data_IF_799208209065
#
_entry.id   IF_799208209065
#
_cell.length_a   1.000
_cell.length_b   1.000
_cell.length_c   1.000
_cell.angle_alpha   90.00
_cell.angle_beta   90.00
_cell.angle_gamma   90.00
#
_symmetry.space_group_name_H-M   'P 1'
#
loop_
_entity.id
_entity.type
_entity.pdbx_description
1 polymer ?
#
# COMPACT_ATOMS: atom_id res chain seq x y z
N UNK A 1 17.46 -14.14 -55.56
CA UNK A 1 18.17 -14.29 -54.45
C UNK A 1 17.21 -13.45 -53.77
N UNK A 2 15.66 -13.74 -53.24
CA UNK A 2 15.80 -13.18 -52.10
C UNK A 2 14.13 -13.89 -51.56
N UNK A 3 14.34 -15.27 -51.81
CA UNK A 3 13.58 -16.02 -51.46
C UNK A 3 13.46 -17.92 -50.33
N UNK A 4 14.52 -17.97 -50.53
CA UNK A 4 15.10 -18.87 -49.99
C UNK A 4 15.18 -19.74 -48.16
N UNK A 5 14.73 -18.01 -47.50
CA UNK A 5 15.02 -17.90 -46.30
C UNK A 5 14.07 -18.05 -45.18
N UNK A 6 12.64 -17.93 -46.05
CA UNK A 6 11.91 -18.31 -44.99
C UNK A 6 10.97 -18.94 -45.27
N UNK A 7 11.25 -20.47 -45.23
CA UNK A 7 10.81 -21.79 -45.42
C UNK A 7 11.89 -22.49 -44.17
N UNK A 8 12.44 -22.02 -43.42
CA UNK A 8 13.41 -22.95 -42.91
C UNK A 8 13.72 -22.83 -41.27
N UNK A 9 12.26 -21.85 -40.73
CA UNK A 9 11.97 -21.59 -39.47
C UNK A 9 11.07 -22.22 -38.70
N UNK A 10 10.83 -22.94 -39.68
CA UNK A 10 8.99 -23.74 -39.25
C UNK A 10 9.39 -25.16 -38.99
N UNK A 11 10.60 -25.08 -38.79
CA UNK A 11 10.97 -26.75 -38.24
C UNK A 11 11.06 -27.40 -36.77
N UNK A 12 10.93 -26.70 -36.24
CA UNK A 12 11.23 -26.66 -34.65
C UNK A 12 9.98 -26.51 -33.46
N UNK A 13 8.86 -27.18 -33.90
CA UNK A 13 7.68 -27.03 -32.97
C UNK A 13 7.12 -28.25 -32.38
N UNK A 14 7.39 -28.62 -31.18
CA UNK A 14 7.08 -29.61 -30.67
C UNK A 14 6.27 -30.75 -31.12
N UNK A 15 6.95 -31.80 -31.34
CA UNK A 15 5.98 -33.26 -31.58
C UNK A 15 4.84 -33.61 -30.55
N UNK A 16 4.14 -33.01 -30.29
CA UNK A 16 2.84 -33.78 -29.91
C UNK A 16 1.85 -33.43 -30.44
N UNK A 17 1.20 -34.22 -31.27
CA UNK A 17 0.08 -34.54 -32.11
C UNK A 17 -1.43 -33.97 -31.43
N UNK A 18 -2.05 -32.90 -31.99
CA UNK A 18 -3.39 -31.62 -31.82
C UNK A 18 -4.15 -33.29 -31.60
N UNK A 19 -4.58 -33.30 -30.82
CA UNK A 19 -5.70 -34.62 -31.11
C UNK A 19 -6.82 -34.22 -30.82
N UNK A 20 -7.23 -34.09 -32.94
CA UNK A 20 -8.70 -33.85 -33.34
C UNK A 20 -8.83 -35.49 -33.73
N UNK A 21 -10.25 -35.35 -33.16
CA UNK A 21 -11.16 -36.71 -33.19
C UNK A 21 -10.82 -37.86 -32.49
N UNK A 22 -10.54 -38.00 -31.13
CA UNK A 22 -10.44 -38.93 -30.34
C UNK A 22 -11.88 -39.14 -29.67
N UNK A 23 -12.66 -40.14 -29.53
CA UNK A 23 -14.14 -40.46 -29.47
C UNK A 23 -14.04 -40.14 -27.91
N UNK A 24 -14.98 -39.97 -26.86
CA UNK A 24 -14.91 -39.74 -25.09
C UNK A 24 -14.80 -40.99 -24.61
N UNK A 25 -13.19 -41.48 -25.18
CA UNK A 25 -12.62 -43.01 -24.47
C UNK A 25 -10.82 -42.86 -24.57
N UNK A 26 -10.73 -43.10 -23.36
CA UNK A 26 -9.25 -43.66 -23.20
C UNK A 26 -8.93 -44.71 -23.64
N UNK A 27 -8.16 -44.97 -24.82
CA UNK A 27 -7.15 -46.61 -25.01
C UNK A 27 -7.44 -46.33 -26.71
N UNK A 28 -7.01 -46.93 -27.57
CA UNK A 28 -7.15 -47.27 -29.47
C UNK A 28 -8.36 -47.85 -29.10
N UNK A 29 -9.15 -47.14 -30.07
CA UNK A 29 -10.46 -47.74 -30.70
C UNK A 29 -10.22 -49.16 -31.10
N UNK A 30 -10.86 -50.31 -30.36
CA UNK A 30 -10.57 -51.43 -30.58
C UNK A 30 -9.98 -52.38 -29.93
N UNK A 31 -9.56 -52.03 -28.58
CA UNK A 31 -8.74 -52.39 -27.34
C UNK A 31 -9.66 -52.97 -26.06
N UNK A 32 -9.50 -53.86 -25.85
CA UNK A 32 -10.12 -54.05 -24.82
C UNK A 32 -10.72 -53.57 -23.72
N UNK A 33 -9.96 -52.44 -23.30
CA UNK A 33 -9.79 -51.53 -22.25
C UNK A 33 -10.83 -50.27 -22.29
N UNK A 34 -10.89 -49.91 -24.17
CA UNK A 34 -11.87 -48.64 -24.07
C UNK A 34 -12.89 -48.04 -23.04
N UNK A 35 -12.83 -47.44 -22.59
CA UNK A 35 -13.78 -46.79 -21.50
C UNK A 35 -13.90 -45.63 -22.11
N UNK A 36 -15.89 -45.64 -22.82
CA UNK A 36 -16.12 -44.23 -22.91
C UNK A 36 -17.01 -43.83 -22.41
N UNK A 37 -17.44 -42.08 -22.28
CA UNK A 37 -17.93 -41.16 -21.36
C UNK A 37 -17.10 -41.06 -20.15
N UNK A 38 -16.04 -41.54 -20.24
CA UNK A 38 -15.05 -40.92 -19.22
C UNK A 38 -14.94 -39.54 -18.77
N UNK A 39 -15.25 -39.30 -17.36
CA UNK A 39 -15.21 -37.80 -16.78
C UNK A 39 -13.32 -37.76 -16.64
N UNK A 40 -13.48 -36.33 -17.49
CA UNK A 40 -11.45 -35.87 -17.26
C UNK A 40 -12.02 -34.78 -16.26
N UNK A 41 -11.08 -34.28 -15.54
CA UNK A 41 -10.83 -33.69 -14.37
C UNK A 41 -9.69 -32.99 -14.08
N UNK A 42 -9.82 -31.87 -13.14
CA UNK A 42 -8.46 -31.40 -12.53
C UNK A 42 -8.43 -30.66 -11.73
N UNK A 43 -7.66 -30.12 -10.62
CA UNK A 43 -8.04 -29.37 -9.37
C UNK A 43 -6.50 -28.79 -9.23
N UNK A 44 -6.76 -27.25 -9.30
CA UNK A 44 -5.59 -26.35 -8.49
C UNK A 44 -5.97 -26.10 -7.15
N UNK A 45 -4.75 -26.43 -6.16
CA UNK A 45 -4.78 -26.04 -5.10
C UNK A 45 -3.12 -25.22 -4.59
N UNK A 46 -3.63 -24.25 -4.37
CA UNK A 46 -2.50 -23.20 -4.35
C UNK A 46 -2.11 -23.81 -2.55
N UNK A 47 -0.65 -23.09 -2.22
CA UNK A 47 -0.30 -23.81 -0.91
C UNK A 47 0.62 -22.12 -0.44
N UNK A 48 -0.17 -21.78 0.68
CA UNK A 48 1.11 -20.95 1.38
C UNK A 48 2.11 -21.25 1.49
N UNK A 49 3.57 -20.59 1.33
CA UNK A 49 4.52 -21.18 1.52
C UNK A 49 4.87 -20.90 3.08
N UNK A 50 5.72 -22.07 3.42
CA UNK A 50 5.67 -22.79 5.09
C UNK A 50 4.60 -22.40 6.37
N UNK A 51 3.05 -22.77 5.58
CA UNK A 51 2.10 -22.84 6.15
C UNK A 51 1.68 -21.36 6.96
N UNK A 52 1.77 -19.84 6.67
CA UNK A 52 1.86 -18.88 7.16
C UNK A 52 0.49 -18.41 7.00
N UNK A 53 0.32 -18.45 6.05
CA UNK A 53 -0.76 -17.63 4.89
C UNK A 53 -2.25 -18.11 5.28
N UNK A 54 -3.57 -17.76 5.36
CA UNK A 54 -4.42 -18.10 4.72
C UNK A 54 -4.36 -18.02 3.21
N UNK A 55 -5.11 -19.08 2.32
CA UNK A 55 -4.92 -18.94 1.17
C UNK A 55 -6.51 -19.08 0.53
N UNK A 56 -7.55 -19.18 1.48
CA UNK A 56 -9.11 -19.25 1.58
C UNK A 56 -9.41 -17.90 0.57
N UNK A 57 -10.34 -18.00 0.21
CA UNK A 57 -10.86 -16.81 -0.66
C UNK A 57 -9.83 -16.33 -2.11
N UNK A 58 -9.16 -16.98 -2.43
CA UNK A 58 -8.12 -16.07 -3.13
C UNK A 58 -9.02 -16.02 -4.64
N UNK A 59 -9.33 -15.75 -5.59
CA UNK A 59 -9.55 -15.80 -6.59
C UNK A 59 -9.51 -16.75 -7.99
N UNK A 60 -9.59 -16.83 -8.19
CA UNK A 60 -9.20 -17.95 -9.67
C UNK A 60 -10.44 -17.41 -11.14
N UNK A 61 -9.66 -17.98 -12.03
CA UNK A 61 -10.35 -17.96 -13.05
C UNK A 61 -9.97 -19.47 -14.26
N UNK A 62 -11.08 -20.36 -14.91
CA UNK A 62 -10.68 -21.16 -15.41
C UNK A 62 -10.18 -20.85 -17.17
N UNK A 63 -9.50 -20.55 -17.62
CA UNK A 63 -9.88 -20.13 -19.10
C UNK A 63 -9.93 -21.23 -19.76
N UNK A 64 -10.67 -22.53 -20.17
CA UNK A 64 -11.11 -23.00 -21.53
C UNK A 64 -12.61 -22.68 -22.06
N UNK A 65 -12.18 -23.25 -23.19
CA UNK A 65 -13.55 -23.58 -24.39
C UNK A 65 -14.75 -25.62 -23.69
N UNK A 66 -15.29 -25.27 -22.96
CA UNK A 66 -16.92 -23.85 -22.90
C UNK A 66 -16.67 -23.59 -21.47
N UNK A 67 -15.94 -23.96 -20.45
CA UNK A 67 -16.37 -23.85 -19.31
C UNK A 67 -15.28 -22.22 -18.82
N UNK A 68 -16.18 -21.31 -19.23
CA UNK A 68 -15.31 -20.32 -18.38
C UNK A 68 -16.10 -20.24 -16.86
N UNK A 69 -15.20 -20.17 -15.87
CA UNK A 69 -15.82 -20.14 -14.83
C UNK A 69 -14.75 -19.32 -13.94
N UNK A 70 -15.51 -18.67 -13.36
CA UNK A 70 -14.54 -17.42 -11.86
C UNK A 70 -14.99 -18.03 -10.35
N UNK A 71 -14.48 -18.43 -9.51
CA UNK A 71 -14.82 -18.88 -8.11
C UNK A 71 -13.51 -18.21 -7.18
N UNK A 72 -13.72 -19.01 -5.78
CA UNK A 72 -12.51 -18.75 -5.23
C UNK A 72 -12.31 -20.07 -4.55
N UNK A 73 -10.59 -20.15 -3.86
CA UNK A 73 -10.46 -21.09 -2.97
C UNK A 73 -11.18 -21.36 -1.62
N UNK A 74 -11.51 -22.39 -1.62
CA UNK A 74 -12.00 -22.42 0.01
C UNK A 74 -10.65 -22.76 1.12
N UNK A 75 -11.26 -23.32 1.97
CA UNK A 75 -9.96 -23.19 3.62
C UNK A 75 -9.40 -24.29 2.96
N UNK A 76 -9.03 -24.65 2.66
CA UNK A 76 -7.58 -25.91 2.09
C UNK A 76 -6.54 -25.19 0.45
N UNK A 77 -7.23 -23.85 -0.08
CA UNK A 77 -6.85 -23.62 -0.88
C UNK A 77 -7.04 -24.32 -2.31
N UNK A 78 -8.11 -24.96 -2.21
CA UNK A 78 -8.41 -25.81 -3.25
C UNK A 78 -9.31 -24.91 -4.38
N UNK A 79 -9.22 -24.89 -5.89
CA UNK A 79 -10.02 -24.81 -6.43
C UNK A 79 -11.54 -25.64 -7.14
N UNK A 80 -12.11 -25.04 -7.59
CA UNK A 80 -13.39 -25.89 -7.84
C UNK A 80 -13.19 -26.98 -9.11
N UNK A 81 -13.07 -28.18 -9.31
CA UNK A 81 -12.40 -29.33 -10.21
C UNK A 81 -13.24 -28.57 -11.32
N UNK A 82 -12.56 -28.42 -12.28
CA UNK A 82 -12.94 -28.54 -13.91
C UNK A 82 -12.97 -29.98 -14.14
N UNK A 83 -13.75 -29.87 -14.91
CA UNK A 83 -14.13 -31.28 -15.82
C UNK A 83 -14.75 -30.84 -17.54
N UNK A 84 -14.17 -31.73 -18.10
CA UNK A 84 -14.12 -31.90 -19.27
C UNK A 84 -14.45 -33.10 -19.71
N UNK A 85 -15.08 -33.36 -21.25
CA UNK A 85 -15.34 -34.34 -22.12
C UNK A 85 -14.57 -35.31 -22.84
N UNK A 86 -13.12 -34.35 -22.46
CA UNK A 86 -11.99 -35.16 -23.28
C UNK A 86 -10.81 -34.58 -22.07
N UNK A 87 -9.36 -35.67 -22.49
CA UNK A 87 -7.99 -34.57 -21.96
C UNK A 87 -7.83 -32.88 -22.86
N UNK A 88 -7.94 -32.33 -21.82
CA UNK A 88 -7.79 -30.75 -22.41
C UNK A 88 -6.63 -29.92 -21.52
N UNK A 89 -5.66 -29.70 -22.14
CA UNK A 89 -5.29 -28.02 -21.41
C UNK A 89 -5.75 -27.02 -20.88
N UNK A 90 -6.09 -26.77 -19.82
CA UNK A 90 -6.60 -25.69 -19.42
C UNK A 90 -5.82 -24.68 -18.98
N UNK A 91 -5.84 -23.48 -19.17
CA UNK A 91 -5.18 -22.21 -18.04
C UNK A 91 -6.27 -22.06 -17.37
N UNK A 92 -4.73 -21.65 -15.98
CA UNK A 92 -5.70 -21.24 -14.51
C UNK A 92 -4.93 -19.46 -14.26
N UNK A 93 -5.59 -18.81 -14.26
CA UNK A 93 -5.29 -17.76 -13.51
C UNK A 93 -5.97 -17.65 -11.66
N UNK A 94 -5.19 -17.03 -10.67
CA UNK A 94 -5.16 -17.22 -9.28
C UNK A 94 -4.66 -15.73 -9.29
N UNK A 95 -5.81 -15.36 -7.60
CA UNK A 95 -5.10 -14.01 -7.43
C UNK A 95 -5.49 -12.79 -8.61
N UNK A 96 -4.36 -11.86 -8.33
CA UNK A 96 -4.11 -10.99 -8.77
C UNK A 96 -4.84 -10.84 -10.14
N UNK A 97 -4.36 -12.09 -11.06
CA UNK A 97 -4.82 -11.95 -12.31
C UNK A 97 -6.07 -12.32 -12.80
N UNK A 98 -6.60 -13.47 -12.02
CA UNK A 98 -7.75 -13.82 -12.02
C UNK A 98 -9.04 -12.88 -11.57
N UNK A 99 -8.63 -11.62 -10.52
CA UNK A 99 -9.52 -10.92 -10.21
C UNK A 99 -9.54 -9.56 -11.24
N UNK A 100 -8.54 -9.37 -12.56
CA UNK A 100 -7.54 -8.27 -12.95
C UNK A 100 -8.65 -8.43 -14.55
N UNK A 101 -8.68 -10.16 -14.66
CA UNK A 101 -9.38 -10.38 -16.24
C UNK A 101 -11.15 -10.23 -15.68
N UNK A 102 -11.82 -10.46 -14.56
CA UNK A 102 -12.67 -10.89 -14.09
C UNK A 102 -13.07 -8.61 -14.51
N UNK A 103 -12.42 -8.14 -14.09
CA UNK A 103 -13.09 -6.72 -13.57
C UNK A 103 -13.01 -5.88 -15.42
N UNK A 104 -12.67 -7.07 -15.89
CA UNK A 104 -12.13 -6.44 -17.55
C UNK A 104 -13.21 -7.52 -18.43
N UNK A 105 -14.23 -8.00 -17.64
CA UNK A 105 -14.99 -9.25 -18.53
C UNK A 105 -14.73 -9.45 -19.11
N UNK A 106 -13.20 -10.42 -19.01
CA UNK A 106 -12.82 -11.55 -19.36
C UNK A 106 -11.89 -11.21 -20.66
N UNK A 107 -10.96 -10.00 -20.50
CA UNK A 107 -9.78 -9.70 -21.26
C UNK A 107 -9.01 -9.31 -20.60
N UNK A 108 -7.46 -9.55 -20.94
CA UNK A 108 -6.10 -9.55 -20.75
C UNK A 108 -6.29 -7.53 -20.71
N UNK A 109 -5.93 -7.16 -21.27
CA UNK A 109 -6.56 -5.69 -21.86
C UNK A 109 -4.67 -5.54 -21.69
N UNK A 110 -3.99 -4.61 -20.77
CA UNK A 110 -2.89 -4.04 -20.26
C UNK A 110 -1.86 -4.89 -19.32
N UNK A 111 -2.58 -5.69 -18.94
CA UNK A 111 -2.06 -6.51 -17.89
C UNK A 111 -0.51 -7.30 -18.00
N UNK A 112 -0.07 -7.06 -16.98
CA UNK A 112 1.53 -7.49 -17.64
C UNK A 112 1.93 -9.02 -16.84
N UNK A 113 2.96 -9.50 -17.10
CA UNK A 113 3.39 -10.77 -16.53
C UNK A 113 2.34 -11.82 -17.03
N UNK A 114 1.80 -12.05 -17.89
CA UNK A 114 0.54 -13.12 -18.22
C UNK A 114 1.29 -14.41 -18.29
N UNK A 115 2.05 -14.58 -19.17
CA UNK A 115 2.55 -16.17 -19.10
C UNK A 115 3.30 -16.66 -18.27
N UNK A 116 3.98 -16.24 -17.34
CA UNK A 116 4.77 -16.54 -15.82
C UNK A 116 3.50 -16.55 -15.01
N UNK A 117 2.39 -15.96 -14.95
CA UNK A 117 1.65 -16.20 -14.13
C UNK A 117 0.22 -17.35 -14.13
N UNK A 118 0.28 -17.66 -15.42
CA UNK A 118 -0.97 -18.57 -15.82
C UNK A 118 -0.38 -19.98 -15.71
N UNK A 119 -1.02 -20.76 -15.40
CA UNK A 119 -1.21 -22.27 -14.46
C UNK A 119 -1.67 -23.11 -15.68
N UNK A 120 -0.86 -23.86 -16.41
CA UNK A 120 -1.58 -24.57 -17.57
C UNK A 120 -2.11 -25.92 -16.56
N UNK A 121 -3.11 -26.65 -16.71
CA UNK A 121 -3.00 -28.01 -16.15
C UNK A 121 -4.17 -29.01 -17.34
N UNK A 122 -3.85 -30.23 -17.04
CA UNK A 122 -3.77 -31.55 -18.29
C UNK A 122 -5.76 -32.00 -17.48
N UNK A 123 -6.23 -31.55 -17.64
CA UNK A 123 -7.55 -32.86 -17.53
C UNK A 123 -7.41 -34.23 -17.45
N UNK A 124 -7.48 -35.22 -16.97
CA UNK A 124 -6.89 -36.23 -16.96
C UNK A 124 -8.16 -37.43 -16.02
N UNK A 125 -8.39 -38.53 -16.57
CA UNK A 125 -8.56 -39.31 -15.31
C UNK A 125 -7.80 -39.88 -14.15
N UNK A 126 -8.85 -40.17 -12.89
CA UNK A 126 -8.49 -40.21 -11.61
C UNK A 126 -8.38 -38.98 -10.98
N UNK A 127 -8.93 -38.12 -11.68
CA UNK A 127 -9.27 -37.05 -10.51
C UNK A 127 -7.90 -35.97 -10.27
N UNK A 128 -6.92 -35.87 -10.85
CA UNK A 128 -5.98 -34.93 -10.24
C UNK A 128 -6.00 -33.96 -9.64
N UNK A 129 -4.97 -33.74 -8.95
CA UNK A 129 -4.67 -32.32 -8.62
C UNK A 129 -3.19 -31.45 -8.14
N UNK A 130 -3.17 -30.53 -8.84
CA UNK A 130 -1.55 -30.25 -8.86
C UNK A 130 -1.41 -29.01 -7.77
N UNK A 131 -0.63 -28.87 -6.83
CA UNK A 131 -0.12 -28.34 -5.89
C UNK A 131 0.68 -26.75 -6.30
N UNK A 132 0.54 -25.29 -6.10
CA UNK A 132 1.42 -24.68 -6.30
C UNK A 132 1.46 -23.87 -5.28
N UNK A 133 2.93 -23.53 -5.35
CA UNK A 133 3.44 -22.36 -4.35
C UNK A 133 3.03 -21.19 -4.80
N UNK A 134 1.72 -20.43 -3.44
CA UNK A 134 1.27 -19.03 -3.71
C UNK A 134 2.09 -17.80 -3.41
N UNK A 135 2.32 -17.81 -2.15
CA UNK A 135 1.99 -16.76 -1.21
C UNK A 135 2.68 -17.42 0.13
N UNK A 136 4.21 -16.38 0.78
CA UNK A 136 4.64 -16.65 1.47
C UNK A 136 4.50 -14.97 2.81
N UNK A 137 3.93 -14.43 2.46
CA UNK A 137 2.93 -13.70 3.56
C UNK A 137 2.75 -12.00 2.83
N UNK A 138 1.83 -11.20 3.74
CA UNK A 138 1.40 -10.04 3.51
C UNK A 138 2.25 -8.94 4.05
N UNK A 139 2.28 -7.64 3.02
CA UNK A 139 3.50 -6.88 3.25
C UNK A 139 2.20 -5.54 3.26
N UNK A 140 2.42 -4.67 4.40
CA UNK A 140 1.69 -3.55 4.58
C UNK A 140 2.72 -2.44 4.61
N UNK A 141 3.25 -1.26 3.67
CA UNK A 141 4.50 -0.82 3.52
C UNK A 141 3.99 0.75 3.62
N UNK A 142 4.96 1.38 4.59
CA UNK A 142 4.68 3.03 4.57
C UNK A 142 6.19 3.91 3.95
N UNK A 143 5.98 4.29 3.13
CA UNK A 143 7.30 4.98 2.45
C UNK A 143 6.75 6.27 2.65
N UNK A 144 8.55 6.57 3.02
CA UNK A 144 8.38 8.35 3.90
C UNK A 144 9.93 8.82 3.36
N UNK A 145 9.32 10.05 2.94
CA UNK A 145 10.37 10.77 2.28
C UNK A 145 11.99 11.30 3.02
N UNK A 146 13.04 12.10 2.83
CA UNK A 146 14.33 12.48 3.69
C UNK A 146 13.47 13.39 4.56
N UNK A 147 14.47 13.24 5.41
CA UNK A 147 14.72 14.85 6.08
C UNK A 147 14.45 16.29 5.70
N UNK A 148 13.47 16.99 5.55
CA UNK A 148 13.38 18.18 4.39
C UNK A 148 14.41 18.97 4.93
N UNK A 149 14.92 20.23 4.21
CA UNK A 149 15.76 21.32 4.49
C UNK A 149 15.48 22.37 5.61
N UNK A 150 16.43 22.75 6.41
CA UNK A 150 15.73 24.57 6.95
C UNK A 150 15.38 25.35 5.98
N UNK A 151 14.22 25.77 6.19
CA UNK A 151 13.70 27.12 5.08
C UNK A 151 12.64 26.16 4.20
N UNK A 152 12.05 25.38 3.95
CA UNK A 152 11.07 25.07 3.00
C UNK A 152 9.94 25.44 3.51
N UNK A 153 9.28 26.17 2.27
CA UNK A 153 7.93 26.38 2.69
C UNK A 153 6.60 25.19 2.25
N UNK A 154 6.24 24.82 3.46
CA UNK A 154 5.32 24.05 3.19
C UNK A 154 4.15 24.98 3.69
N UNK A 155 3.10 25.24 3.04
CA UNK A 155 1.84 25.49 3.36
C UNK A 155 1.04 24.20 4.31
N UNK A 156 1.40 24.57 5.67
CA UNK A 156 0.99 22.76 6.21
C UNK A 156 2.10 22.78 7.51
N UNK A 157 2.69 23.79 8.15
CA UNK A 157 3.05 23.50 9.87
C UNK A 157 3.77 24.64 10.34
N UNK A 158 2.39 25.45 10.85
CA UNK A 158 3.26 26.48 12.01
C UNK A 158 3.44 25.78 13.06
N UNK A 159 4.28 25.75 13.81
CA UNK A 159 4.55 25.45 15.72
C UNK A 159 3.18 25.63 16.01
N UNK A 160 2.78 24.50 16.97
CA UNK A 160 1.46 24.58 18.22
C UNK A 160 0.78 25.52 18.74
N UNK A 161 0.78 26.88 17.76
CA UNK A 161 0.31 27.88 17.94
C UNK A 161 -0.66 29.10 17.25
N UNK A 162 -1.18 28.40 16.14
CA UNK A 162 -2.31 28.96 15.38
C UNK A 162 -3.58 28.31 15.81
N UNK A 163 -4.21 29.34 17.15
CA UNK A 163 -5.30 28.79 17.31
C UNK A 163 -6.57 29.61 17.03
N UNK A 164 -6.53 30.50 15.95
CA UNK A 164 -7.54 31.79 15.56
C UNK A 164 -6.38 32.20 14.22
N UNK A 165 -7.31 32.32 13.07
CA UNK A 165 -7.09 33.50 12.14
C UNK A 165 -8.55 33.57 11.25
N UNK A 166 -9.76 34.29 11.92
CA UNK A 166 -10.69 34.83 10.81
C UNK A 166 -9.96 36.27 10.56
N UNK A 167 -10.00 36.03 8.58
CA UNK A 167 -10.14 37.27 7.57
C UNK A 167 -8.95 38.54 7.57
N UNK A 168 -7.62 37.78 7.93
CA UNK A 168 -6.65 38.75 7.42
C UNK A 168 -5.33 38.27 7.31
N UNK A 169 -5.23 37.40 6.00
CA UNK A 169 -4.13 37.07 5.15
C UNK A 169 -3.25 37.87 5.03
N UNK A 170 -2.07 38.60 5.41
CA UNK A 170 -0.72 39.41 4.83
C UNK A 170 -0.03 38.26 4.18
N UNK A 171 0.65 38.31 3.10
CA UNK A 171 1.40 37.27 2.84
C UNK A 171 2.91 37.96 2.72
N UNK A 172 3.53 38.41 3.24
CA UNK A 172 4.22 38.43 3.62
C UNK A 172 4.99 38.52 5.43
N UNK A 173 3.91 39.12 6.37
CA UNK A 173 3.77 38.56 7.51
C UNK A 173 3.52 36.78 7.67
N UNK A 174 3.23 36.46 7.02
CA UNK A 174 2.90 34.98 7.57
C UNK A 174 3.83 33.97 6.86
N UNK A 175 4.84 34.16 6.36
CA UNK A 175 5.70 33.44 5.13
C UNK A 175 6.90 33.19 6.70
N UNK A 176 7.09 33.71 7.73
CA UNK A 176 8.05 33.14 8.74
C UNK A 176 7.53 32.06 9.72
N UNK A 177 6.02 32.36 9.09
CA UNK A 177 5.46 31.25 10.18
C UNK A 177 4.63 29.79 10.09
N UNK A 178 5.66 29.45 8.43
CA UNK A 178 5.30 28.45 7.70
C UNK A 178 6.39 27.59 7.43
N UNK A 179 7.90 28.19 7.62
CA UNK A 179 8.78 28.05 6.84
C UNK A 179 10.08 27.67 8.14
N UNK A 180 9.80 27.64 9.45
CA UNK A 180 10.84 27.50 10.46
C UNK A 180 11.17 26.09 11.40
N UNK A 181 10.05 25.61 11.45
CA UNK A 181 9.77 24.41 12.76
C UNK A 181 10.17 23.36 12.19
N UNK A 182 11.52 22.50 13.01
CA UNK A 182 12.07 20.99 12.68
C UNK A 182 11.03 20.58 13.07
N UNK A 183 9.30 20.52 13.42
CA UNK A 183 8.87 19.58 13.15
C UNK A 183 8.28 19.10 11.48
N UNK A 184 8.28 20.60 10.77
CA UNK A 184 8.22 20.54 9.25
C UNK A 184 9.07 19.12 8.73
N UNK A 185 10.06 19.04 9.45
CA UNK A 185 11.06 18.23 8.54
C UNK A 185 10.93 16.80 8.83
N UNK A 186 10.35 16.46 10.01
CA UNK A 186 9.98 15.11 10.22
C UNK A 186 9.13 14.59 10.00
N UNK A 187 7.79 15.48 9.48
CA UNK A 187 6.30 15.34 9.34
C UNK A 187 6.17 13.89 8.81
N UNK A 188 6.57 13.30 7.88
CA UNK A 188 7.10 11.88 6.75
C UNK A 188 7.14 11.26 7.84
N UNK A 189 8.41 11.04 8.41
CA UNK A 189 8.36 9.74 9.51
C UNK A 189 7.59 9.86 10.76
N UNK A 190 7.43 11.02 10.85
CA UNK A 190 5.81 10.74 12.09
C UNK A 190 4.37 10.14 11.49
N UNK A 191 4.35 10.26 10.34
CA UNK A 191 2.57 10.06 9.73
C UNK A 191 3.39 8.45 9.18
N UNK A 192 4.53 7.91 8.86
CA UNK A 192 4.71 6.70 8.71
C UNK A 192 4.52 5.72 9.67
N UNK A 193 5.34 6.98 10.97
CA UNK A 193 4.96 5.69 12.51
C UNK A 193 3.88 5.94 12.49
N UNK A 194 2.65 6.53 12.25
CA UNK A 194 1.58 6.89 12.81
C UNK A 194 0.37 5.41 11.64
N UNK A 195 1.22 5.43 10.13
CA UNK A 195 0.44 4.42 9.19
C UNK A 195 0.53 3.03 9.94
N UNK A 196 1.89 2.96 10.41
CA UNK A 196 2.20 1.49 11.22
C UNK A 196 0.94 1.24 11.85
N UNK A 197 0.44 1.57 13.03
CA UNK A 197 -0.26 1.87 14.05
C UNK A 197 -1.66 0.98 13.15
N UNK A 198 -1.71 1.79 12.17
CA UNK A 198 -3.31 1.82 11.21
C UNK A 198 -3.27 0.31 10.12
N UNK A 199 -1.97 0.06 10.13
CA UNK A 199 -1.97 -1.67 9.75
C UNK A 199 -2.21 -2.40 10.94
N UNK A 200 -2.79 -3.89 10.12
CA UNK A 200 -2.65 -4.74 11.03
C UNK A 200 -1.17 -5.20 11.62
N UNK A 201 -1.73 -5.92 13.14
CA UNK A 201 -0.97 -6.39 13.73
C UNK A 201 0.31 -7.49 13.36
N UNK A 202 1.32 -6.86 13.33
CA UNK A 202 2.58 -7.90 12.29
C UNK A 202 2.68 -9.26 12.89
N UNK A 203 2.75 -10.30 12.33
CA UNK A 203 2.49 -11.41 12.95
C UNK A 203 3.91 -11.80 13.89
N UNK A 204 3.51 -12.74 15.19
CA UNK A 204 4.56 -13.32 16.09
C UNK A 204 4.92 -14.57 15.17
N UNK A 205 6.35 -14.69 15.13
CA UNK A 205 7.34 -15.66 14.63
C UNK A 205 6.98 -16.29 12.93
N UNK A 206 5.63 -16.16 12.82
CA UNK A 206 5.37 -16.79 11.52
C UNK A 206 5.60 -15.92 9.82
N UNK A 207 5.44 -14.67 10.28
CA UNK A 207 5.91 -13.68 9.28
C UNK A 207 4.80 -13.45 8.48
N UNK A 208 4.05 -13.99 8.59
CA UNK A 208 2.41 -13.98 7.44
C UNK A 208 1.73 -12.62 7.33
N UNK A 209 2.05 -11.85 8.42
CA UNK A 209 1.90 -10.29 8.32
C UNK A 209 3.16 -9.31 8.85
N UNK A 210 3.50 -8.71 7.60
CA UNK A 210 4.78 -7.80 7.86
C UNK A 210 3.86 -6.12 7.83
N UNK A 211 4.50 -5.26 9.00
CA UNK A 211 4.65 -4.14 8.83
C UNK A 211 6.12 -3.54 8.35
N UNK A 212 5.88 -2.54 7.23
CA UNK A 212 7.32 -2.31 7.06
C UNK A 212 7.29 -0.55 6.61
N UNK A 213 8.62 -0.35 7.15
CA UNK A 213 8.90 1.59 7.27
C UNK A 213 9.92 1.58 5.98
N UNK A 214 9.48 1.85 5.10
CA UNK A 214 10.62 2.46 4.00
C UNK A 214 11.10 3.87 3.95
N UNK A 215 12.26 4.11 4.01
CA UNK A 215 13.03 5.73 4.63
C UNK A 215 13.57 5.78 3.26
N UNK A 216 13.68 7.00 3.12
CA UNK A 216 14.71 7.88 2.40
C UNK A 216 15.85 8.15 3.53
N UNK A 217 17.16 7.67 2.96
CA UNK A 217 17.82 8.61 4.28
C UNK A 217 18.12 9.32 4.27
N UNK A 218 18.34 10.07 3.36
CA UNK A 218 19.13 11.51 2.85
C UNK A 218 19.07 12.28 4.89
N UNK A 219 19.51 13.36 5.21
CA UNK A 219 19.41 14.37 5.68
C UNK A 219 18.97 13.78 7.27
N UNK A 220 18.68 12.60 7.62
CA UNK A 220 18.71 12.11 9.06
C UNK A 220 19.93 11.86 9.56
N UNK A 221 20.06 11.98 10.61
CA UNK A 221 21.08 12.07 11.80
C UNK A 221 21.13 10.62 12.17
N UNK A 222 22.58 10.36 12.44
CA UNK A 222 22.55 9.08 13.51
C UNK A 222 21.91 8.41 14.71
N UNK A 223 21.36 10.12 15.38
CA UNK A 223 20.64 9.96 16.51
C UNK A 223 19.25 9.85 16.10
N UNK A 224 18.67 10.57 15.29
CA UNK A 224 17.73 10.69 14.17
C UNK A 224 16.77 8.94 13.67
N UNK A 225 17.85 8.35 12.95
CA UNK A 225 17.85 7.25 12.79
C UNK A 225 17.91 5.73 13.93
N UNK A 226 18.41 6.20 14.55
CA UNK A 226 18.23 5.07 16.33
C UNK A 226 17.11 5.66 16.45
N UNK A 227 16.77 6.64 16.97
CA UNK A 227 15.25 7.09 17.34
C UNK A 227 13.74 6.42 15.91
N UNK A 228 14.22 6.18 15.21
CA UNK A 228 13.04 5.97 13.94
C UNK A 228 13.36 4.07 13.97
N UNK A 229 14.36 3.80 14.30
CA UNK A 229 14.64 2.45 14.24
C UNK A 229 13.78 1.82 15.69
N UNK A 230 14.37 2.32 16.93
CA UNK A 230 13.41 2.60 18.44
C UNK A 230 11.70 2.22 18.25
N UNK A 231 11.57 3.20 17.64
CA UNK A 231 10.08 3.80 17.60
C UNK A 231 9.38 2.66 16.51
N UNK A 232 9.62 2.37 14.93
CA UNK A 232 9.04 1.29 14.24
C UNK A 232 9.20 0.36 14.75
N UNK A 233 10.18 -0.42 15.49
CA UNK A 233 10.73 -2.07 16.64
C UNK A 233 9.50 -1.64 17.11
N UNK A 234 9.36 -0.68 18.20
CA UNK A 234 8.33 -0.38 19.43
C UNK A 234 6.87 -0.55 18.89
N UNK A 235 6.71 -0.05 17.35
CA UNK A 235 5.10 -0.60 16.64
C UNK A 235 5.35 -1.98 15.94
N UNK A 236 6.22 -2.84 16.47
CA UNK A 236 6.04 -4.07 15.31
C UNK A 236 6.65 -4.09 14.16
N UNK A 237 6.91 -2.99 13.49
CA UNK A 237 7.41 -2.98 12.07
C UNK A 237 8.99 -2.92 11.88
N UNK A 238 9.63 -3.57 10.73
CA UNK A 238 10.48 -3.29 9.76
C UNK A 238 11.31 -1.80 9.39
N UNK A 239 12.35 -1.80 9.24
CA UNK A 239 12.95 -0.71 8.83
C UNK A 239 13.71 -1.33 7.46
N UNK A 240 13.87 -0.68 6.84
CA UNK A 240 14.30 -0.24 5.63
C UNK A 240 14.45 0.96 4.94
N UNK A 241 16.05 1.53 5.18
CA UNK A 241 16.84 2.61 4.33
C UNK A 241 16.92 2.16 2.68
N UNK A 242 16.37 3.11 1.84
CA UNK A 242 17.00 3.76 0.42
C UNK A 242 17.30 5.00 0.58
N UNK A 243 18.64 4.75 -0.31
CA UNK A 243 19.00 5.77 -0.84
C UNK A 243 18.49 6.92 -2.55
N UNK A 244 17.60 6.22 -2.77
CA UNK A 244 16.97 6.66 -4.34
C UNK A 244 15.87 5.73 -4.69
N UNK A 245 15.36 6.34 -5.84
CA UNK A 245 14.34 5.41 -6.05
C UNK A 245 14.15 4.31 -7.24
N UNK A 246 15.85 4.02 -7.43
CA UNK A 246 15.95 2.89 -7.61
C UNK A 246 15.83 2.19 -6.66
N UNK A 247 16.38 2.12 -5.34
CA UNK A 247 16.54 1.90 -3.84
C UNK A 247 15.62 1.24 -3.44
N UNK A 248 14.06 2.13 -3.70
CA UNK A 248 12.72 1.61 -3.66
C UNK A 248 12.28 0.76 -4.33
N UNK A 249 12.59 1.08 -5.92
CA UNK A 249 12.10 -0.28 -6.80
C UNK A 249 12.89 -1.27 -6.76
N UNK A 250 13.36 -1.77 -6.64
CA UNK A 250 14.28 -2.76 -6.10
C UNK A 250 14.00 -3.45 -4.82
N UNK A 251 13.85 -2.66 -3.86
CA UNK A 251 13.14 -3.27 -2.75
C UNK A 251 11.71 -4.19 -2.74
N UNK A 252 10.90 -2.97 -3.85
CA UNK A 252 9.49 -3.48 -4.12
C UNK A 252 9.63 -4.85 -4.83
N UNK A 253 10.27 -5.05 -6.03
CA UNK A 253 10.28 -5.95 -7.15
C UNK A 253 10.79 -7.03 -6.17
N UNK A 254 11.83 -7.09 -5.42
CA UNK A 254 12.04 -8.00 -4.23
C UNK A 254 10.92 -9.28 -3.92
N UNK A 255 9.96 -8.73 -3.63
CA UNK A 255 8.72 -9.75 -3.08
C UNK A 255 8.18 -10.40 -4.36
N UNK A 256 8.31 -10.60 -5.62
CA UNK A 256 8.25 -11.53 -6.43
C UNK A 256 8.96 -12.56 -6.09
N UNK A 257 10.25 -12.25 -6.15
CA UNK A 257 11.47 -13.56 -5.75
C UNK A 257 10.95 -14.13 -4.27
N UNK A 258 10.72 -13.14 -2.91
CA UNK A 258 10.05 -13.81 -2.19
C UNK A 258 8.88 -14.19 -1.84
N UNK A 259 8.26 -14.31 -3.13
CA UNK A 259 6.34 -14.63 -3.39
C UNK A 259 5.73 -14.17 -2.40
N UNK A 260 5.65 -12.95 -1.86
CA UNK A 260 4.99 -11.96 -1.05
C UNK A 260 4.38 -10.65 -1.51
N UNK A 261 2.83 -10.67 -1.32
CA UNK A 261 2.19 -9.37 -1.84
C UNK A 261 2.14 -8.20 -0.65
N UNK A 262 1.89 -7.20 -1.86
CA UNK A 262 1.81 -5.64 -0.64
C UNK A 262 -0.03 -5.80 -0.84
N UNK A 263 -0.26 -5.91 0.26
CA UNK A 263 -2.00 -5.61 0.57
C UNK A 263 -2.67 -4.31 0.57
N UNK A 264 -1.47 -3.43 1.50
CA UNK A 264 -1.09 -1.78 1.79
C UNK A 264 -0.34 -1.29 1.53
N UNK A 265 -0.17 0.25 0.61
CA UNK A 265 0.86 0.93 0.74
C UNK A 265 0.87 2.53 0.54
N UNK A 266 1.42 3.04 2.02
CA UNK A 266 1.27 4.77 1.91
C UNK A 266 2.79 5.26 1.49
N UNK A 267 2.36 6.36 0.30
CA UNK A 267 2.98 7.38 0.43
C UNK A 267 2.96 8.71 1.21
N UNK A 268 4.42 8.82 2.22
CA UNK A 268 4.20 10.00 3.07
C UNK A 268 5.21 11.20 2.16
N UNK A 269 5.67 12.25 1.07
CA UNK A 269 6.71 12.56 0.88
C UNK A 269 6.30 13.96 0.54
N UNK A 270 6.55 14.42 -0.42
CA UNK A 270 6.49 16.24 -1.41
C UNK A 270 5.83 15.66 -2.64
N UNK A 271 5.03 15.96 -3.46
CA UNK A 271 4.92 16.03 -4.79
C UNK A 271 5.03 17.52 -5.61
N UNK A 272 5.50 17.30 -6.76
CA UNK A 272 5.29 18.41 -7.52
C UNK A 272 4.61 17.44 -8.66
N UNK A 273 4.02 17.91 -9.80
CA UNK A 273 3.24 17.62 -10.72
C UNK A 273 4.26 16.49 -11.30
N UNK A 274 3.26 15.56 -11.81
CA UNK A 274 3.87 14.31 -11.92
C UNK A 274 4.72 13.29 -11.34
N UNK A 275 5.35 14.17 -10.12
CA UNK A 275 5.74 13.37 -9.25
C UNK A 275 5.77 12.99 -7.73
N UNK A 276 6.23 11.98 -7.35
CA UNK A 276 6.59 11.67 -6.12
C UNK A 276 8.06 11.83 -5.33
N UNK A 277 8.04 13.44 -4.46
CA UNK A 277 9.56 13.50 -4.43
C UNK A 277 10.24 13.15 -2.85
N UNK A 278 10.75 12.51 -3.07
CA UNK A 278 11.44 11.89 -1.36
C UNK A 278 12.82 12.50 -1.50
N UNK A 279 13.65 13.25 -2.58
CA UNK A 279 14.45 13.70 -1.64
C UNK A 279 14.29 15.50 -1.83
N UNK A 280 13.05 15.85 -2.10
CA UNK A 280 12.70 17.50 -2.18
C UNK A 280 14.14 18.50 -1.78
N UNK A 281 14.31 19.23 -2.49
CA UNK A 281 15.09 20.38 -2.56
C UNK A 281 16.47 19.88 -1.33
N UNK A 282 16.58 18.47 -1.20
CA UNK A 282 18.10 17.75 -0.75
C UNK A 282 19.21 17.83 -1.94
N UNK A 283 20.03 17.44 -1.45
CA UNK A 283 21.29 17.18 -2.40
C UNK A 283 21.20 16.45 -3.29
N UNK A 284 20.17 15.14 -3.04
CA UNK A 284 20.41 14.47 -4.60
C UNK A 284 18.96 14.40 -5.09
N UNK A 285 17.95 15.26 -5.42
CA UNK A 285 16.62 15.54 -5.72
C UNK A 285 16.39 14.35 -6.62
N UNK A 286 17.25 14.24 -8.07
CA UNK A 286 16.79 13.31 -9.10
C UNK A 286 16.92 12.18 -8.45
N UNK A 287 17.69 11.81 -7.63
CA UNK A 287 17.67 10.20 -7.28
C UNK A 287 16.37 10.17 -6.10
N UNK A 288 15.44 11.30 -6.01
CA UNK A 288 14.18 11.28 -5.19
C UNK A 288 12.99 11.10 -5.96
N UNK A 289 13.22 11.72 -7.20
CA UNK A 289 12.11 11.93 -8.07
C UNK A 289 11.55 10.50 -8.82
N UNK A 290 10.44 10.22 -8.21
CA UNK A 290 9.87 8.79 -8.76
C UNK A 290 8.12 9.27 -9.14
N UNK A 291 8.54 9.25 -10.66
CA UNK A 291 7.28 9.27 -11.76
C UNK A 291 6.60 8.34 -12.43
N UNK A 292 6.56 9.00 -13.90
CA UNK A 292 5.91 7.73 -14.85
C UNK A 292 7.07 7.03 -15.17
N UNK A 293 8.06 6.46 -15.26
CA UNK A 293 9.36 5.75 -15.87
C UNK A 293 9.37 4.70 -14.77
N UNK A 294 9.53 5.33 -13.39
CA UNK A 294 9.85 4.35 -11.93
C UNK A 294 8.06 3.53 -11.69
N UNK A 295 7.25 3.91 -11.99
CA UNK A 295 6.41 3.52 -11.99
C UNK A 295 6.07 2.39 -12.78
N UNK A 296 6.57 2.42 -13.71
CA UNK A 296 6.49 1.03 -15.27
C UNK A 296 7.52 0.06 -14.68
N UNK A 297 8.48 0.79 -14.02
CA UNK A 297 9.45 -0.76 -13.36
C UNK A 297 8.73 -1.51 -12.55
N UNK A 298 8.18 -0.67 -11.76
CA UNK A 298 7.64 -1.87 -10.49
C UNK A 298 6.87 -2.58 -11.26
N UNK A 299 6.75 -4.53 -10.47
CA UNK A 299 6.47 -5.32 -10.91
C UNK A 299 4.77 -5.30 -10.40
N UNK A 300 3.80 -5.83 -11.81
CA UNK A 300 2.26 -5.55 -11.40
C UNK A 300 2.50 -7.18 -10.54
N UNK A 301 2.44 -7.73 -10.38
CA UNK A 301 2.26 -9.37 -9.77
C UNK A 301 2.31 -8.99 -8.34
N UNK A 302 3.76 -8.04 -7.56
CA UNK A 302 3.86 -8.22 -6.23
C UNK A 302 2.75 -7.56 -5.28
N UNK A 303 1.60 -7.00 -6.36
CA UNK A 303 -0.09 -6.83 -5.58
C UNK A 303 -0.40 -7.73 -5.24
N UNK A 304 -1.57 -7.87 -3.70
CA UNK A 304 -2.35 -8.94 -3.51
C UNK A 304 -3.75 -7.93 -4.65
N UNK A 305 -4.45 -8.99 -4.63
CA UNK A 305 -5.65 -8.95 -6.00
C UNK A 305 -6.62 -7.35 -5.15
N UNK A 306 -7.13 -7.14 -4.45
CA UNK A 306 -7.57 -5.92 -2.93
C UNK A 306 -6.39 -5.33 -2.62
N UNK A 307 -5.12 -5.32 -3.15
CA UNK A 307 -4.29 -4.11 -2.57
C UNK A 307 -5.04 -2.48 -2.77
N UNK A 308 -4.13 -2.18 -1.76
CA UNK A 308 -4.60 -0.82 -1.44
C UNK A 308 -3.46 0.12 -1.33
N UNK A 309 -3.90 1.42 -1.91
CA UNK A 309 -2.17 2.33 -2.12
C UNK A 309 -3.00 3.54 -1.75
N UNK A 310 -1.96 4.21 -0.89
CA UNK A 310 -2.68 5.89 -0.91
C UNK A 310 -1.68 6.84 -0.83
N UNK A 311 -1.12 7.90 -1.96
CA UNK A 311 -0.19 9.01 -2.19
C UNK A 311 -0.68 9.94 -1.29
N UNK A 312 -0.34 10.59 -0.01
CA UNK A 312 -0.51 11.69 0.33
C UNK A 312 0.51 13.26 -0.57
N UNK A 313 1.03 12.37 -1.59
CA UNK A 313 2.42 13.85 -2.10
C UNK A 313 1.27 14.96 -3.31
N UNK A 314 1.79 16.21 -2.16
CA UNK A 314 0.91 17.03 -3.00
C UNK A 314 0.05 16.62 -4.73
N UNK A 315 -0.87 17.33 -4.83
CA UNK A 315 -1.32 17.18 -6.11
C UNK A 315 -0.67 16.25 -6.91
N UNK A 316 -0.98 14.83 -6.69
CA UNK A 316 -0.75 13.55 -6.83
C UNK A 316 -1.60 13.07 -7.80
N UNK A 317 -2.79 13.75 -7.96
CA UNK A 317 -4.02 13.21 -8.52
C UNK A 317 -4.46 14.18 -9.61
N UNK A 318 -3.45 15.21 -10.13
CA UNK A 318 -3.35 15.78 -11.29
C UNK A 318 -2.14 15.80 -12.27
N UNK A 319 -2.45 16.45 -13.06
CA UNK A 319 -1.04 16.53 -14.09
C UNK A 319 -0.93 17.97 -14.87
N UNK A 320 -1.71 18.50 -14.46
CA UNK A 320 -1.38 19.93 -15.32
C UNK A 320 -1.20 20.81 -14.11
N UNK A 321 0.48 21.91 -14.50
CA UNK A 321 0.87 22.76 -13.92
C UNK A 321 -0.41 24.02 -13.76
N UNK A 322 -0.95 24.74 -12.94
CA UNK A 322 -1.85 26.32 -13.50
C UNK A 322 -1.13 27.16 -12.21
N UNK A 323 0.26 27.13 -11.99
CA UNK A 323 1.24 28.17 -11.47
C UNK A 323 1.03 27.85 -10.13
N UNK A 324 1.65 29.18 -9.63
CA UNK A 324 1.53 29.32 -7.84
C UNK A 324 0.05 30.80 -7.96
N UNK A 325 -0.69 30.77 -6.54
CA UNK A 325 -1.03 29.33 -5.77
C UNK A 325 -1.44 28.31 -7.07
N UNK A 326 -2.20 28.54 -7.70
CA UNK A 326 -3.03 27.59 -8.94
C UNK A 326 -4.33 27.90 -8.73
N UNK A 327 -5.01 28.17 -9.81
CA UNK A 327 -6.68 28.14 -9.73
C UNK A 327 -7.16 27.89 -10.63
N UNK A 328 -8.07 26.34 -10.59
CA UNK A 328 -8.64 25.35 -11.31
C UNK A 328 -10.24 25.60 -11.60
N UNK A 329 -10.56 26.78 -10.88
CA UNK A 329 -12.21 27.28 -11.03
C UNK A 329 -12.56 27.44 -12.52
N UNK A 330 -13.31 26.65 -12.95
CA UNK A 330 -14.10 26.36 -13.86
C UNK A 330 -13.38 25.61 -15.29
N UNK A 331 -12.33 24.78 -14.37
CA UNK A 331 -11.45 23.97 -15.55
C UNK A 331 -11.80 22.36 -15.23
N UNK A 332 -12.42 21.60 -16.35
CA UNK A 332 -13.13 20.37 -15.93
C UNK A 332 -12.00 19.37 -16.28
N UNK A 333 -11.28 19.93 -16.63
CA UNK A 333 -9.76 18.08 -16.92
C UNK A 333 -8.69 19.24 -16.59
N UNK A 334 -8.38 19.00 -15.77
CA UNK A 334 -6.54 18.83 -15.16
C UNK A 334 -5.64 18.10 -15.45
N UNK A 335 -5.79 16.57 -16.03
CA UNK A 335 -5.35 15.46 -16.51
C UNK A 335 -5.41 14.42 -15.05
N UNK A 336 -6.35 14.66 -14.63
CA UNK A 336 -6.46 13.49 -13.85
C UNK A 336 -5.79 12.17 -14.58
N UNK A 337 -6.54 11.60 -16.21
CA UNK A 337 -6.10 10.89 -16.41
C UNK A 337 -4.71 10.12 -16.42
N UNK A 338 -3.74 11.49 -16.78
CA UNK A 338 -2.04 11.34 -16.65
C UNK A 338 -1.57 11.17 -15.62
N UNK A 339 -2.37 11.83 -13.86
CA UNK A 339 -1.79 12.28 -12.92
C UNK A 339 -1.28 10.57 -12.26
N UNK A 340 -0.32 11.17 -11.30
CA UNK A 340 0.72 10.01 -11.09
C UNK A 340 0.03 8.99 -9.88
N UNK A 341 -1.07 9.45 -9.79
CA UNK A 341 -2.09 8.17 -8.78
C UNK A 341 -2.93 7.28 -10.07
N UNK A 342 -3.22 8.12 -11.16
CA UNK A 342 -3.93 7.10 -12.38
C UNK A 342 -2.81 6.29 -12.42
N UNK A 343 -1.61 6.77 -13.08
CA UNK A 343 -0.76 6.15 -13.54
C UNK A 343 0.13 4.96 -12.74
N UNK A 344 0.01 4.99 -11.58
CA UNK A 344 0.13 4.11 -10.43
C UNK A 344 -0.77 3.28 -10.73
N UNK A 345 -2.18 3.09 -10.53
CA UNK A 345 -3.57 2.66 -10.82
C UNK A 345 -3.22 1.96 -12.08
N UNK A 346 -3.14 2.35 -13.18
CA UNK A 346 -3.06 1.75 -14.05
C UNK A 346 -1.93 0.54 -14.47
N UNK A 347 -0.35 1.10 -14.09
CA UNK A 347 0.64 0.25 -14.63
C UNK A 347 0.37 -0.73 -13.18
N UNK A 348 0.12 -0.88 -12.15
CA UNK A 348 0.38 -1.99 -11.35
C UNK A 348 -1.00 -1.81 -10.86
N UNK A 349 -2.36 -1.98 -11.81
CA UNK A 349 -3.98 -2.93 -11.73
C UNK A 349 -4.21 -2.78 -10.44
N UNK A 350 -4.24 -1.70 -9.44
CA UNK A 350 -4.68 -1.13 -8.50
C UNK A 350 -5.79 0.13 -8.17
N UNK A 351 -6.57 -0.28 -7.06
CA UNK A 351 -7.16 1.35 -6.77
C UNK A 351 -6.18 2.47 -5.99
N UNK A 352 -5.97 3.65 -6.40
CA UNK A 352 -4.79 4.84 -5.70
C UNK A 352 -6.00 5.35 -5.17
N UNK A 353 -5.37 6.33 -4.06
CA UNK A 353 -6.31 7.10 -3.13
C UNK A 353 -5.17 8.21 -3.39
N UNK A 354 -5.51 9.38 -3.53
CA UNK A 354 -4.80 11.07 -4.11
C UNK A 354 -5.19 12.07 -3.82
N UNK A 355 -4.51 13.05 -3.22
CA UNK A 355 -5.28 14.57 -3.23
C UNK A 355 -4.75 14.87 -4.79
N UNK A 356 -5.80 15.70 -5.12
CA UNK A 356 -5.75 16.59 -6.49
C UNK A 356 -5.51 17.96 -6.20
N UNK A 357 -5.46 18.48 -4.86
CA UNK A 357 -4.78 19.57 -3.82
C UNK A 357 -3.85 18.95 -3.30
N UNK A 358 -2.84 20.10 -2.86
CA UNK A 358 -2.02 20.10 -1.87
C UNK A 358 -2.31 19.51 -0.81
N UNK A 359 -1.18 18.54 -0.10
CA UNK A 359 -1.94 17.91 1.68
C UNK A 359 -1.15 19.02 2.59
N UNK A 360 -2.02 18.95 3.52
CA UNK A 360 -2.26 19.52 4.23
C UNK A 360 -1.40 18.46 6.02
N UNK A 361 -0.31 18.70 6.30
CA UNK A 361 0.24 18.48 7.71
C UNK A 361 0.13 19.10 8.63
N UNK A 362 -1.12 20.09 8.12
CA UNK A 362 -1.04 21.03 9.75
C UNK A 362 -2.01 20.49 9.97
N UNK A 363 -1.65 20.65 12.35
CA UNK A 363 -2.47 19.81 13.26
C UNK A 363 -2.29 18.29 12.98
N UNK A 364 -1.36 17.73 12.13
CA UNK A 364 -1.38 16.27 12.73
C UNK A 364 -0.90 15.82 13.95
N UNK A 365 -0.51 16.63 15.04
CA UNK A 365 0.36 16.43 15.99
C UNK A 365 -0.81 17.44 17.38
N UNK A 366 -1.85 17.54 17.05
CA UNK A 366 -3.17 18.34 17.66
C UNK A 366 -2.39 19.55 17.93
N UNK A 367 -3.28 20.07 18.72
CA UNK A 367 -2.65 22.00 19.30
C UNK A 367 -2.51 22.06 20.06
N UNK A 368 -1.72 23.65 20.96
CA UNK A 368 -1.42 23.50 22.22
C UNK A 368 -3.01 23.60 23.05
N UNK A 369 -3.65 24.07 22.72
CA UNK A 369 -5.26 24.03 23.27
C UNK A 369 -5.20 22.79 23.34
N UNK A 370 -5.33 21.48 22.80
CA UNK A 370 -5.64 20.26 22.95
C UNK A 370 -4.79 19.59 23.66
N UNK A 371 -3.53 20.40 23.97
CA UNK A 371 -2.53 19.11 24.55
C UNK A 371 -2.51 19.50 26.05
N UNK A 372 -2.87 20.97 26.20
CA UNK A 372 -3.23 21.69 27.48
C UNK A 372 -4.34 20.70 28.07
N UNK A 373 -5.32 21.08 27.49
CA UNK A 373 -6.12 20.34 28.20
C UNK A 373 -6.51 18.93 28.38
N UNK A 374 -5.97 18.17 27.33
CA UNK A 374 -5.69 16.50 27.79
C UNK A 374 -4.48 16.64 29.13
N UNK A 375 -3.54 17.27 29.00
CA UNK A 375 -2.37 17.08 30.15
C UNK A 375 -3.67 17.22 31.49
N UNK A 376 -4.59 18.46 31.63
CA UNK A 376 -5.48 18.82 32.57
C UNK A 376 -6.55 17.21 32.89
N UNK A 377 -7.19 16.96 31.72
CA UNK A 377 -7.90 15.89 32.22
C UNK A 377 -7.09 14.81 32.63
N UNK A 378 -5.66 13.99 32.12
CA UNK A 378 -4.60 13.17 32.47
C UNK A 378 -4.11 13.62 34.14
N UNK A 379 -3.92 14.70 34.53
CA UNK A 379 -3.71 15.20 35.63
C UNK A 379 -4.76 14.92 36.68
N UNK A 380 -5.81 15.21 36.33
CA UNK A 380 -6.82 15.32 36.96
C UNK A 380 -7.47 14.13 37.74
N UNK A 381 -7.68 13.40 36.73
CA UNK A 381 -7.92 12.07 36.81
C UNK A 381 -6.46 11.12 37.72
N UNK A 382 -5.55 11.30 37.30
CA UNK A 382 -4.60 10.59 38.21
C UNK A 382 -4.31 10.93 39.59
N UNK A 383 -4.82 11.97 39.81
CA UNK A 383 -4.95 12.40 41.13
C UNK A 383 -6.10 11.96 42.14
N UNK A 384 -7.35 11.62 41.23
CA UNK A 384 -8.67 11.17 41.47
C UNK A 384 -8.28 9.78 42.01
N UNK A 385 -7.55 9.39 41.25
CA UNK A 385 -7.04 7.87 41.36
C UNK A 385 -6.30 7.44 42.57
N UNK A 386 -5.41 8.20 42.98
CA UNK A 386 -3.86 8.73 44.07
C UNK A 386 -5.16 8.26 45.34
N UNK A 387 -6.06 9.85 45.48
CA UNK A 387 -6.85 10.14 46.09
C UNK A 387 -7.78 8.85 46.91
N UNK A 388 -8.71 8.25 45.89
CA UNK A 388 -8.39 6.93 46.19
C UNK A 388 -8.13 6.00 46.44
N UNK A 389 -7.08 5.60 45.92
CA UNK A 389 -6.10 4.49 46.83
C UNK A 389 -5.95 4.63 47.81
N UNK A 390 -5.72 5.96 48.55
CA UNK A 390 -5.36 6.42 49.59
C UNK A 390 -6.58 6.02 50.85
N UNK A 391 -7.87 6.47 50.41
CA UNK A 391 -8.89 6.53 50.78
C UNK A 391 -9.41 4.92 51.64
N UNK A 392 -9.28 4.05 50.00
CA UNK A 392 -9.25 2.49 50.40
C UNK A 392 -8.35 1.99 51.36
N UNK A 393 -6.94 2.57 51.64
CA UNK A 393 -5.93 2.04 52.69
C UNK A 393 -6.26 2.43 53.77
N UNK A 394 -6.81 3.66 54.24
CA UNK A 394 -7.07 3.87 55.19
C UNK A 394 -8.30 3.15 55.69
N UNK A 395 -9.20 2.17 54.72
CA UNK A 395 -10.58 1.37 54.98
C UNK A 395 -11.62 1.72 55.07
N UNK A 396 -11.55 3.02 53.78
CA UNK A 396 -12.89 3.92 53.49
C UNK A 396 -13.91 3.22 52.73
N UNK A 397 -14.39 1.99 53.33
CA UNK A 397 -15.25 0.53 51.86
C UNK A 397 -16.63 1.50 51.29
N UNK A 398 -16.53 2.64 51.60
CA UNK A 398 -17.58 3.35 50.60
C UNK A 398 -17.07 4.29 49.40
N UNK A 399 -15.58 4.73 49.63
CA UNK A 399 -15.17 5.15 48.46
C UNK A 399 -15.20 4.19 47.14
N UNK A 400 -15.53 5.64 46.32
CA UNK A 400 -15.95 5.27 45.13
C UNK A 400 -14.79 5.49 44.00
N UNK A 401 -14.62 4.49 42.78
CA UNK A 401 -13.36 4.21 42.02
C UNK A 401 -13.45 5.65 41.31
N UNK A 402 -12.96 6.94 40.52
CA UNK A 402 -12.86 7.64 39.90
C UNK A 402 -13.76 7.45 38.35
N UNK A 403 -14.17 7.86 37.51
CA UNK A 403 -14.98 7.53 36.84
C UNK A 403 -13.66 8.07 35.63
N UNK A 404 -13.29 7.27 34.35
CA UNK A 404 -12.44 7.41 33.70
C UNK A 404 -12.84 8.05 32.19
N UNK A 405 -11.78 9.04 32.28
CA UNK A 405 -12.48 9.74 30.52
C UNK A 405 -12.54 8.98 29.79
N UNK A 406 -13.66 9.47 28.96
CA UNK A 406 -13.82 9.15 27.49
C UNK A 406 -12.19 9.13 26.70
N UNK A 407 -11.67 8.42 25.61
CA UNK A 407 -10.72 8.50 25.26
C UNK A 407 -10.12 8.78 26.17
N UNK A 408 -9.14 8.09 27.45
CA UNK A 408 -8.82 8.65 28.35
C UNK A 408 -6.94 7.91 27.79
N UNK A 409 -6.94 6.51 27.14
CA UNK A 409 -6.21 5.97 26.48
C UNK A 409 -5.27 6.96 25.21
N UNK A 410 -6.13 7.29 24.58
CA UNK A 410 -5.99 8.24 23.40
C UNK A 410 -5.18 9.42 23.70
N UNK A 411 -6.06 10.22 24.90
CA UNK A 411 -5.42 11.50 25.44
C UNK A 411 -3.86 11.73 25.96
N UNK A 412 -3.70 9.89 26.74
CA UNK A 412 -2.53 10.01 27.30
C UNK A 412 -0.87 9.40 26.71
N UNK A 413 -1.52 8.77 25.77
CA UNK A 413 -0.74 8.29 24.42
C UNK A 413 0.02 9.34 23.38
N UNK A 414 -1.08 10.71 23.04
CA UNK A 414 -1.12 11.25 22.68
C UNK A 414 0.01 12.74 23.07
N UNK A 415 -0.14 12.73 24.51
CA UNK A 415 0.19 13.90 25.57
C UNK A 415 1.51 13.51 25.44
N UNK A 416 1.61 12.12 26.28
CA UNK A 416 3.30 11.52 26.13
C UNK A 416 4.31 11.62 24.90
N UNK A 417 3.70 10.92 23.84
CA UNK A 417 4.21 11.53 23.03
C UNK A 417 4.66 12.56 22.48
N UNK A 418 3.61 13.45 22.69
CA UNK A 418 4.37 15.05 22.21
C UNK A 418 5.23 14.91 22.94
N UNK A 419 5.41 15.12 24.63
CA UNK A 419 6.39 15.08 25.63
C UNK A 419 8.06 14.44 24.98
N UNK A 420 7.86 13.13 24.51
CA UNK A 420 9.18 12.74 24.18
C UNK A 420 9.63 12.72 22.97
N UNK A 421 8.73 13.70 21.94
CA UNK A 421 9.00 14.16 20.57
C UNK A 421 9.87 15.34 20.95
N UNK A 422 9.72 16.54 22.17
CA UNK A 422 9.99 17.30 22.27
C UNK A 422 11.46 17.40 23.03
N UNK A 423 11.17 16.46 23.88
CA UNK A 423 12.65 15.89 24.40
C UNK A 423 13.38 15.30 23.64
N UNK A 424 12.79 14.98 22.32
CA UNK A 424 14.13 14.48 21.31
C UNK A 424 14.68 15.51 20.33
N UNK A 425 14.23 16.45 20.32
CA UNK A 425 14.17 17.38 19.66
C UNK A 425 15.24 17.96 20.40
N UNK A 426 15.13 18.22 21.74
CA UNK A 426 16.09 18.45 22.52
C UNK A 426 17.21 18.40 22.60
N UNK A 427 17.39 16.99 22.90
CA UNK A 427 18.80 15.78 22.65
C UNK A 427 19.37 15.84 21.25
N UNK A 428 18.36 16.30 20.67
CA UNK A 428 19.37 16.35 19.11
C UNK A 428 18.90 14.74 18.20
N UNK A 429 17.90 14.54 18.87
CA UNK A 429 17.23 12.62 18.05
C UNK A 429 16.15 13.41 17.00
N UNK A 430 15.86 14.91 16.98
CA UNK A 430 14.72 15.23 16.10
C UNK A 430 13.73 15.41 16.84
N UNK A 431 12.24 15.91 16.39
CA UNK A 431 11.04 15.79 17.04
C UNK A 431 10.27 14.55 16.34
N UNK A 432 10.61 13.44 16.76
CA UNK A 432 10.24 12.58 16.11
C UNK A 432 9.18 11.89 18.04
N UNK A 433 7.79 11.59 17.11
CA UNK A 433 7.28 11.23 18.59
C UNK A 433 7.05 9.45 17.99
N UNK A 434 6.75 8.55 19.65
CA UNK A 434 6.94 7.54 19.76
C UNK A 434 6.07 6.46 18.74
N UNK A 435 4.72 7.30 18.76
CA UNK A 435 3.60 6.75 18.12
C UNK A 435 2.97 7.54 17.21
N UNK A 436 4.17 8.24 16.45
CA UNK A 436 3.98 9.04 15.10
C UNK A 436 3.29 10.58 15.66
N UNK A 437 2.33 10.97 14.34
CA UNK A 437 1.40 11.71 14.17
C UNK A 437 0.17 11.13 15.18
N UNK A 438 -0.94 12.26 15.10
CA UNK A 438 -1.88 11.79 15.69
C UNK A 438 -2.90 11.81 14.88
N UNK A 439 -2.81 12.25 13.15
CA UNK A 439 -4.21 11.74 12.34
C UNK A 439 -2.81 12.13 11.49
N UNK A 440 -3.36 11.30 10.07
CA UNK A 440 -3.22 11.33 8.75
C UNK A 440 -3.10 13.02 8.02
N UNK A 441 -2.27 13.07 7.13
CA UNK A 441 -2.60 14.13 6.24
C UNK A 441 -4.19 14.48 5.90
N UNK A 442 -4.31 15.88 5.65
CA UNK A 442 -4.91 16.62 4.99
C UNK A 442 -4.85 16.88 4.02
N UNK A 443 -6.00 17.67 3.41
CA UNK A 443 -6.67 18.54 2.21
C UNK A 443 -5.82 19.74 2.54
N UNK A 444 -5.04 20.48 2.07
CA UNK A 444 -4.94 22.05 1.90
C UNK A 444 -6.12 22.74 1.11
N UNK A 445 -5.80 23.99 1.22
CA UNK A 445 -6.69 25.03 0.09
C UNK A 445 -5.98 25.11 -1.56
N UNK A 446 -4.93 25.10 -1.43
CA UNK A 446 -4.15 25.05 -2.59
C UNK A 446 -4.23 23.75 -3.56
N UNK A 447 -4.27 23.89 -5.38
CA UNK A 447 -4.86 25.30 -5.73
C UNK A 447 -6.03 25.17 -5.37
N UNK A 448 -6.70 26.33 -6.19
CA UNK A 448 -8.21 26.66 -5.80
C UNK A 448 -8.84 25.43 -6.83
N UNK A 449 -10.53 25.67 -7.31
CA UNK A 449 -11.53 24.90 -8.07
C UNK A 449 -11.35 23.57 -8.23
N UNK A 450 -10.66 22.72 -7.49
CA UNK A 450 -10.36 21.36 -7.20
C UNK A 450 -10.89 21.03 -6.16
N UNK A 451 -11.01 19.24 -5.98
CA UNK A 451 -11.90 18.46 -5.30
C UNK A 451 -11.04 18.57 -3.84
N UNK A 452 -11.91 18.37 -2.62
CA UNK A 452 -11.35 18.23 -1.23
C UNK A 452 -11.29 17.15 -1.27
N UNK A 453 -10.15 16.10 0.00
CA UNK A 453 -10.21 15.09 0.23
C UNK A 453 -9.42 13.98 -0.66
N UNK A 454 -8.78 12.94 -0.20
CA UNK A 454 -8.64 11.74 -1.47
C UNK A 454 -9.68 11.49 -2.08
N UNK A 455 -9.06 11.55 -3.27
CA UNK A 455 -10.03 11.18 -4.54
C UNK A 455 -9.35 9.90 -5.05
N UNK A 456 -10.18 8.89 -5.41
CA UNK A 456 -9.71 7.36 -6.10
C UNK A 456 -9.52 7.41 -7.44
N UNK A 457 -8.57 7.33 -7.75
CA UNK A 457 -8.28 6.70 -8.96
C UNK A 457 -8.40 4.84 -9.54
N UNK A 458 -8.97 4.40 -10.05
CA UNK A 458 -9.11 2.70 -10.92
C UNK A 458 -8.20 3.21 -11.97
N UNK A 459 -7.59 1.73 -12.43
CA UNK A 459 -7.44 1.26 -13.86
C UNK A 459 -8.41 1.80 -14.60
N UNK A 460 -8.20 2.38 -15.95
CA UNK A 460 -8.79 2.99 -16.65
C UNK A 460 -9.72 1.49 -17.47
N UNK A 461 -8.81 0.94 -17.72
CA UNK A 461 -9.36 -0.38 -18.58
C UNK A 461 -10.48 -1.35 -17.53
N UNK A 462 -11.12 -0.92 -16.13
CA UNK A 462 -11.84 -1.88 -15.06
C UNK A 462 -13.00 -1.48 -15.41
N UNK A 463 -13.52 -2.39 -15.58
CA UNK A 463 -15.25 -2.23 -16.68
C UNK A 463 -16.22 -2.16 -15.47
N UNK A 464 -16.39 -0.70 -14.75
CA UNK A 464 -17.62 -0.95 -13.43
C UNK A 464 -18.73 -1.57 -13.61
#
# INVERSE_FOLDING_TARGET
MKNDIAQKIEKGKSKIPHPTSVPNCAGKVGDVGVKCNQKFSHQLKLLSIDNQVNISNVPYAYISIPARGFGKTNGEGKTDRIITQQPEEVAVLVGKLAKSYERRRGSFGSLKELEERKISLLTNTGEPTTEEPYISGYDYITVVGARTEPGEASFGSAKRTITTLPDIFDSEKDWQLFTESPGNQYRFINCGLHQLQLFPKASEGDHAVQRIMVVFEQGYTKKDIKRINEYTTGLGGRIVYVKNKQGLINFLNQRKEKKRLIKEMSFFCHGIIDYATFHYKGKDVEGGKFGPEEIEKVYESIFDFDAKITTYACRAGISVDNGWPGDFTGIPDVGQDKSPAQRMANAWDVEVKAFEKRSSYIGIYGTDKETKEYSKVIDKYEADCKAYKYEVSKGNKNAKPPEKPKDYEIMKKRNEGVKVRDYNEDNGGGPIAPNGSWILPGTGDTPHGLKKGLQNYKPIEWIL
#
